data_IF_849507895322
#
_entry.id   IF_849507895322
#
_cell.length_a   1.000
_cell.length_b   1.000
_cell.length_c   1.000
_cell.angle_alpha   90.00
_cell.angle_beta   90.00
_cell.angle_gamma   90.00
#
_symmetry.space_group_name_H-M   'P 1'
#
loop_
_entity.id
_entity.type
_entity.pdbx_description
1 polymer ?
#
# COMPACT_ATOMS: atom_id res chain seq x y z
N UNK A 1 22.93 -4.59 -76.24
CA UNK A 1 21.58 -4.39 -75.50
C UNK A 1 21.60 -4.89 -74.27
N UNK A 2 22.31 -6.08 -73.82
CA UNK A 2 22.28 -6.32 -72.23
C UNK A 2 22.67 -5.77 -71.18
N UNK A 3 23.73 -4.78 -71.54
CA UNK A 3 23.83 -3.60 -70.18
C UNK A 3 22.96 -2.61 -70.13
N UNK A 4 21.71 -2.50 -70.87
CA UNK A 4 20.58 -1.54 -70.38
C UNK A 4 19.57 -2.38 -69.05
N UNK A 5 19.37 -3.42 -70.07
CA UNK A 5 18.61 -4.27 -69.07
C UNK A 5 19.23 -4.18 -67.70
N UNK A 6 20.05 -4.33 -67.17
CA UNK A 6 20.76 -4.84 -65.99
C UNK A 6 20.82 -3.41 -64.58
N UNK A 7 21.03 -2.29 -66.01
CA UNK A 7 20.91 -0.83 -65.12
C UNK A 7 19.01 -0.63 -64.43
N UNK A 8 17.94 -1.36 -65.40
CA UNK A 8 16.87 -0.98 -64.73
C UNK A 8 16.13 -1.76 -63.89
N UNK A 9 16.95 -3.39 -63.42
CA UNK A 9 16.86 -4.21 -62.95
C UNK A 9 16.91 -3.55 -61.52
N UNK A 10 18.81 -3.13 -61.56
CA UNK A 10 19.37 -2.61 -60.13
C UNK A 10 18.27 -1.56 -59.70
N UNK A 11 17.68 -0.39 -60.72
CA UNK A 11 17.39 0.50 -60.08
C UNK A 11 16.07 0.36 -59.96
N UNK A 12 14.80 -1.01 -59.81
CA UNK A 12 14.12 -1.41 -59.09
C UNK A 12 14.21 -2.36 -57.63
N UNK A 13 15.14 -3.16 -58.00
CA UNK A 13 15.80 -3.49 -56.77
C UNK A 13 16.28 -2.42 -55.96
N UNK A 14 16.96 -1.59 -55.76
CA UNK A 14 17.16 0.08 -55.00
C UNK A 14 16.04 0.68 -54.60
N UNK A 15 14.70 0.76 -55.07
CA UNK A 15 13.76 1.24 -55.00
C UNK A 15 12.93 0.06 -54.33
N UNK A 16 12.74 -0.86 -54.17
CA UNK A 16 12.40 -1.92 -53.17
C UNK A 16 13.54 -2.06 -51.95
N UNK A 17 14.34 -2.10 -51.82
CA UNK A 17 15.08 -1.46 -50.43
C UNK A 17 14.49 -0.71 -49.94
N UNK A 18 14.83 0.03 -50.85
CA UNK A 18 14.41 1.89 -50.09
C UNK A 18 13.05 1.88 -49.55
N UNK A 19 12.11 1.11 -49.53
CA UNK A 19 10.33 1.45 -49.64
C UNK A 19 10.94 0.21 -48.32
N UNK A 20 11.60 -0.94 -47.97
CA UNK A 20 11.32 -2.09 -46.90
C UNK A 20 12.52 -0.90 -46.16
N UNK A 21 12.61 0.34 -46.25
CA UNK A 21 13.49 1.21 -44.69
C UNK A 21 12.43 2.13 -44.89
N UNK A 22 11.44 2.65 -45.07
CA UNK A 22 10.15 3.48 -45.32
C UNK A 22 9.19 3.11 -44.68
N UNK A 23 9.13 1.91 -44.43
CA UNK A 23 8.31 1.19 -43.80
C UNK A 23 8.60 1.22 -41.96
N UNK A 24 8.45 2.45 -41.64
CA UNK A 24 8.90 2.93 -40.29
C UNK A 24 8.47 1.86 -39.26
N UNK A 25 8.94 1.48 -38.17
CA UNK A 25 8.43 0.85 -37.17
C UNK A 25 7.96 1.82 -36.23
N UNK A 26 6.63 2.11 -36.26
CA UNK A 26 6.12 2.36 -34.97
C UNK A 26 6.87 1.84 -34.14
N UNK A 27 7.99 2.34 -33.30
CA UNK A 27 8.50 1.93 -32.15
C UNK A 27 7.73 3.05 -31.15
N UNK A 28 6.87 2.23 -30.80
CA UNK A 28 5.54 2.69 -30.00
C UNK A 28 6.43 2.74 -28.58
N UNK A 29 7.07 3.85 -28.41
CA UNK A 29 7.70 3.81 -26.82
C UNK A 29 6.71 4.03 -26.00
N UNK A 30 6.81 2.99 -25.38
CA UNK A 30 6.19 2.76 -24.44
C UNK A 30 6.38 4.30 -23.13
N UNK A 31 4.82 5.21 -23.15
CA UNK A 31 4.88 6.00 -22.32
C UNK A 31 4.90 5.92 -21.06
N UNK A 32 5.72 6.38 -19.89
CA UNK A 32 5.64 5.81 -18.61
C UNK A 32 5.58 7.39 -17.39
N UNK A 33 4.62 7.35 -16.92
CA UNK A 33 4.51 8.72 -15.70
C UNK A 33 4.77 8.00 -14.09
N UNK A 34 5.12 8.75 -13.62
CA UNK A 34 5.73 8.70 -12.23
C UNK A 34 4.57 9.62 -11.05
N UNK A 35 4.26 8.93 -10.67
CA UNK A 35 3.56 9.09 -9.32
C UNK A 35 3.99 9.29 -7.89
N UNK A 36 4.12 10.25 -6.91
CA UNK A 36 4.60 10.27 -5.49
C UNK A 36 2.46 10.16 -4.83
N UNK A 37 2.44 8.80 -4.88
CA UNK A 37 1.42 8.38 -3.93
C UNK A 37 1.34 9.09 -2.50
N UNK A 38 2.31 8.81 -1.48
CA UNK A 38 2.53 9.37 0.01
C UNK A 38 2.62 11.14 0.24
N UNK A 39 2.55 11.78 -0.89
CA UNK A 39 2.54 13.14 -1.00
C UNK A 39 1.04 13.06 -1.25
N UNK A 40 0.23 12.23 -2.25
CA UNK A 40 -0.96 12.50 -2.03
C UNK A 40 -1.77 12.32 -0.69
N UNK A 41 -1.46 11.15 -0.43
CA UNK A 41 -2.55 11.27 0.43
C UNK A 41 -1.92 11.89 1.84
N UNK A 42 -0.84 12.05 2.11
CA UNK A 42 -0.46 13.07 3.08
C UNK A 42 -1.00 14.43 3.00
N UNK A 43 -1.50 14.83 2.09
CA UNK A 43 -2.86 16.14 1.21
C UNK A 43 -3.90 15.77 1.47
N UNK A 44 -4.24 14.51 1.70
CA UNK A 44 -5.70 14.52 2.16
C UNK A 44 -5.84 14.13 3.58
N UNK A 45 -7.08 15.53 3.97
CA UNK A 45 -7.21 15.83 5.04
C UNK A 45 -8.03 13.83 5.03
N UNK A 46 -9.04 13.51 5.10
CA UNK A 46 -10.18 12.31 5.43
C UNK A 46 -8.82 11.11 5.51
N UNK A 47 -8.09 11.29 4.50
CA UNK A 47 -6.63 10.21 4.97
C UNK A 47 -6.25 10.26 6.42
N UNK A 48 -5.52 11.46 6.48
CA UNK A 48 -4.95 11.89 8.02
C UNK A 48 -5.97 11.70 9.15
N UNK A 49 -7.72 12.13 9.28
CA UNK A 49 -8.29 11.37 9.87
C UNK A 49 -8.75 10.35 10.16
N UNK A 50 -8.47 9.52 9.07
CA UNK A 50 -8.47 7.57 9.36
C UNK A 50 -7.44 7.34 9.85
N UNK A 51 -6.60 7.60 9.60
CA UNK A 51 -5.08 6.95 10.39
C UNK A 51 -5.27 7.08 11.41
N UNK A 52 -5.49 8.40 12.04
CA UNK A 52 -5.55 8.96 13.41
C UNK A 52 -6.60 7.90 14.23
N UNK A 53 -8.06 7.47 13.46
CA UNK A 53 -8.71 7.13 14.08
C UNK A 53 -8.08 5.57 14.54
N UNK A 54 -7.60 4.89 13.60
CA UNK A 54 -7.01 3.59 13.63
C UNK A 54 -6.25 3.87 14.44
N UNK A 55 -4.96 4.45 14.71
CA UNK A 55 -3.62 4.61 15.41
C UNK A 55 -4.77 4.91 16.98
N UNK A 56 -5.69 5.63 17.07
CA UNK A 56 -6.50 5.61 18.57
C UNK A 56 -6.93 3.89 19.13
N UNK A 57 -7.95 3.74 17.87
CA UNK A 57 -8.14 2.39 18.04
C UNK A 57 -7.13 1.20 18.54
N UNK A 58 -6.20 0.94 18.40
CA UNK A 58 -5.29 0.40 18.61
C UNK A 58 -4.88 0.90 19.75
N UNK A 59 -4.67 2.35 20.25
CA UNK A 59 -4.19 2.13 21.51
C UNK A 59 -5.50 2.00 22.45
N UNK A 60 -6.14 2.20 22.61
CA UNK A 60 -7.22 2.03 23.48
C UNK A 60 -7.35 0.41 23.78
N UNK A 61 -7.24 -0.30 22.57
CA UNK A 61 -6.94 -1.69 22.51
C UNK A 61 -6.04 -2.49 23.43
N UNK A 62 -4.82 -1.55 22.73
CA UNK A 62 -3.70 -2.10 23.49
C UNK A 62 -3.94 -1.94 25.24
N UNK A 63 -4.07 -0.71 25.44
CA UNK A 63 -4.20 -0.47 26.74
C UNK A 63 -5.18 -1.20 27.43
N UNK A 64 -6.69 -1.21 26.98
CA UNK A 64 -7.50 -2.54 27.96
C UNK A 64 -6.58 -4.20 27.92
N UNK A 65 -5.66 -4.53 26.81
CA UNK A 65 -5.10 -5.76 26.79
C UNK A 65 -4.08 -5.90 28.30
N UNK A 66 -3.15 -4.41 28.48
CA UNK A 66 -2.36 -4.40 29.04
C UNK A 66 -2.95 -4.35 30.56
N UNK A 67 -3.98 -3.68 30.46
CA UNK A 67 -4.70 -3.87 31.89
C UNK A 67 -4.93 -5.27 32.91
N UNK A 68 -5.43 -6.14 31.31
CA UNK A 68 -5.79 -7.55 31.68
C UNK A 68 -4.76 -8.05 31.52
N UNK A 69 -3.88 -7.97 31.65
CA UNK A 69 -2.45 -8.41 31.46
C UNK A 69 -1.96 -8.51 33.51
N UNK A 70 -1.73 -7.27 33.97
CA UNK A 70 -1.76 -7.22 34.77
C UNK A 70 -2.99 -7.39 35.60
N UNK A 71 -3.86 -7.79 35.81
CA UNK A 71 -4.69 -8.53 36.58
C UNK A 71 -4.50 -10.27 36.46
N UNK A 72 -4.09 -10.55 35.76
CA UNK A 72 -3.29 -12.18 35.39
C UNK A 72 -2.37 -11.75 36.16
N UNK A 73 -1.18 -11.25 36.59
CA UNK A 73 -0.07 -10.74 36.91
C UNK A 73 -0.55 -10.91 38.33
N UNK A 74 -0.92 -9.86 38.70
CA UNK A 74 -1.61 -10.24 40.34
C UNK A 74 -2.31 -11.33 40.59
N UNK A 75 -3.14 -12.12 40.09
CA UNK A 75 -3.54 -12.89 40.58
C UNK A 75 -2.44 -13.97 40.43
N UNK A 76 -1.39 -14.43 39.68
CA UNK A 76 0.01 -15.28 39.89
C UNK A 76 0.24 -14.95 40.60
N UNK A 77 0.64 -13.69 40.77
CA UNK A 77 1.46 -13.21 42.42
C UNK A 77 0.92 -13.91 43.42
N UNK A 78 -0.21 -13.86 43.40
CA UNK A 78 -0.75 -14.01 44.68
C UNK A 78 -0.79 -15.44 45.12
N UNK A 79 -1.13 -16.25 43.94
CA UNK A 79 -1.21 -17.54 44.29
C UNK A 79 0.07 -17.97 44.66
N UNK A 80 1.38 -17.06 43.70
CA UNK A 80 2.84 -17.73 44.54
C UNK A 80 3.04 -17.52 46.07
N UNK A 81 2.26 -16.40 46.57
CA UNK A 81 2.41 -16.37 47.60
C UNK A 81 2.07 -16.81 48.61
N UNK A 82 0.61 -17.38 48.27
CA UNK A 82 -0.14 -18.55 49.09
C UNK A 82 0.14 -20.24 49.03
N UNK A 83 0.80 -20.48 47.74
CA UNK A 83 1.13 -21.63 47.30
C UNK A 83 1.39 -22.51 48.31
N UNK A 84 1.97 -22.38 49.69
CA UNK A 84 2.49 -23.51 50.30
C UNK A 84 1.61 -23.68 51.03
N UNK A 85 0.74 -22.60 51.84
CA UNK A 85 -0.94 -23.37 52.66
C UNK A 85 -2.07 -23.55 51.57
N UNK A 86 -2.12 -23.24 50.59
CA UNK A 86 -2.89 -24.01 49.86
C UNK A 86 -3.64 -25.35 49.90
N UNK A 87 -4.62 -25.81 50.05
CA UNK A 87 -4.62 -27.04 49.81
C UNK A 87 -4.29 -27.47 48.26
N UNK A 88 -4.26 -28.79 47.79
CA UNK A 88 -4.48 -29.08 46.07
C UNK A 88 -5.12 -28.86 45.57
N UNK A 89 -6.33 -28.92 45.48
CA UNK A 89 -7.99 -28.52 45.34
C UNK A 89 -7.33 -27.06 45.35
N UNK A 90 -7.41 -26.13 45.94
CA UNK A 90 -7.06 -24.92 45.66
C UNK A 90 -6.15 -24.53 44.17
N UNK A 91 -5.24 -25.00 44.41
CA UNK A 91 -3.99 -24.96 44.00
C UNK A 91 -4.19 -24.87 42.24
N UNK A 92 -5.20 -25.92 41.63
CA UNK A 92 -5.36 -26.68 40.90
C UNK A 92 -6.82 -25.72 40.33
N UNK A 93 -7.77 -25.31 41.27
CA UNK A 93 -8.42 -23.76 41.01
C UNK A 93 -7.41 -22.48 40.11
N UNK A 94 -6.60 -22.21 40.92
CA UNK A 94 -5.65 -20.76 40.81
C UNK A 94 -5.04 -21.16 39.54
N UNK A 95 -4.47 -22.30 39.08
CA UNK A 95 -3.60 -22.72 38.04
C UNK A 95 -4.48 -22.45 36.66
N UNK A 96 -5.68 -23.67 37.03
CA UNK A 96 -6.77 -23.26 35.73
C UNK A 96 -6.92 -21.77 35.41
N UNK A 97 -7.49 -21.29 37.15
CA UNK A 97 -7.95 -19.88 36.27
C UNK A 97 -7.01 -18.56 35.47
N UNK A 98 -5.57 -19.05 36.09
CA UNK A 98 -4.78 -18.06 35.17
C UNK A 98 -4.41 -18.83 34.07
N UNK A 99 -4.70 -20.06 33.63
CA UNK A 99 -4.20 -21.21 32.11
C UNK A 99 -5.54 -20.08 31.33
N UNK A 100 -6.71 -19.99 31.56
CA UNK A 100 -7.90 -19.92 31.41
C UNK A 100 -8.00 -18.07 30.56
N UNK A 101 -8.00 -17.28 31.76
CA UNK A 101 -7.02 -16.08 31.31
C UNK A 101 -6.11 -15.73 30.72
N UNK A 102 -5.15 -16.63 30.70
CA UNK A 102 -3.66 -16.28 29.83
C UNK A 102 -4.22 -16.77 28.00
N UNK A 103 -5.18 -17.93 27.77
CA UNK A 103 -5.56 -18.22 26.90
C UNK A 103 -6.66 -17.16 26.21
N UNK A 104 -7.81 -16.37 26.78
CA UNK A 104 -8.80 -15.54 26.72
C UNK A 104 -8.14 -14.01 26.30
N UNK A 105 -6.79 -13.63 26.79
CA UNK A 105 -6.06 -13.04 26.39
C UNK A 105 -5.55 -12.92 25.37
N UNK A 106 -4.91 -13.92 24.54
CA UNK A 106 -3.97 -14.63 23.53
C UNK A 106 -5.16 -14.25 22.33
N UNK A 107 -6.37 -15.30 22.81
CA UNK A 107 -7.30 -14.74 21.71
C UNK A 107 -8.11 -13.76 21.56
N UNK A 108 -8.22 -12.98 22.36
CA UNK A 108 -8.46 -11.32 22.33
C UNK A 108 -7.75 -10.40 21.87
N UNK A 109 -6.21 -10.65 22.16
CA UNK A 109 -4.97 -10.18 21.22
C UNK A 109 -4.89 -10.29 19.90
N UNK A 110 -5.37 -12.17 19.31
CA UNK A 110 -5.60 -12.14 17.64
C UNK A 110 -6.30 -11.97 17.57
N UNK A 111 -7.83 -11.95 18.02
CA UNK A 111 -8.72 -11.09 17.12
C UNK A 111 -9.00 -9.71 17.00
N UNK A 112 -8.24 -8.93 17.80
CA UNK A 112 -7.95 -7.26 17.46
C UNK A 112 -6.79 -7.34 16.53
N UNK A 113 -5.40 -7.73 16.87
CA UNK A 113 -4.46 -7.59 16.10
C UNK A 113 -4.21 -8.56 14.70
N UNK A 114 -4.68 -9.13 14.92
CA UNK A 114 -4.17 -10.54 14.04
C UNK A 114 -4.43 -10.08 12.44
N UNK A 115 -3.98 -10.63 11.67
CA UNK A 115 -3.86 -10.14 9.97
C UNK A 115 -4.96 -10.03 9.42
N UNK A 116 -6.24 -11.00 10.31
CA UNK A 116 -7.54 -10.83 9.72
C UNK A 116 -8.53 -10.35 10.69
N UNK A 117 -8.11 -9.07 11.82
CA UNK A 117 -8.01 -8.83 12.86
C UNK A 117 -9.01 -7.69 12.97
N UNK A 118 -9.82 -7.12 14.03
CA UNK A 118 -11.04 -5.68 14.10
C UNK A 118 -10.20 -4.57 13.56
N UNK A 119 -8.61 -4.27 13.90
CA UNK A 119 -8.26 -3.37 13.47
C UNK A 119 -7.75 -3.42 11.77
N UNK A 120 -7.52 -4.69 11.62
CA UNK A 120 -7.31 -4.68 9.93
C UNK A 120 -8.30 -4.51 9.54
N UNK A 121 -9.51 -4.70 10.06
CA UNK A 121 -10.84 -4.75 8.45
C UNK A 121 -11.22 -2.95 8.50
N UNK A 122 -11.39 -2.62 10.41
CA UNK A 122 -11.40 -1.18 10.33
C UNK A 122 -10.36 -0.49 9.70
N UNK A 123 -9.39 -0.51 9.55
CA UNK A 123 -8.23 -0.34 8.18
C UNK A 123 -8.61 -0.28 6.80
N UNK A 124 -9.29 -1.21 6.59
CA UNK A 124 -9.40 -1.57 5.36
C UNK A 124 -10.79 -0.40 4.98
N UNK A 125 -11.59 -0.73 6.17
CA UNK A 125 -13.08 0.21 5.90
C UNK A 125 -12.88 1.82 5.68
N UNK A 126 -11.85 2.51 6.30
CA UNK A 126 -11.71 3.73 6.01
C UNK A 126 -10.93 4.45 5.25
N UNK A 127 -9.69 3.62 5.03
CA UNK A 127 -8.95 3.80 4.23
C UNK A 127 -9.04 3.82 2.54
N UNK A 128 -9.46 2.13 2.03
CA UNK A 128 -9.69 1.68 1.16
C UNK A 128 -10.82 2.48 0.17
N UNK A 129 -11.66 3.24 0.74
CA UNK A 129 -12.80 4.29 -0.08
C UNK A 129 -11.59 5.33 -0.61
N UNK A 130 -10.45 5.31 0.07
CA UNK A 130 -9.84 7.09 0.04
C UNK A 130 -8.69 6.87 -1.13
N UNK A 131 -8.36 5.75 -0.83
CA UNK A 131 -6.94 4.64 -1.86
C UNK A 131 -8.00 4.33 -3.00
N UNK A 132 -8.97 4.41 -3.31
CA UNK A 132 -9.98 3.48 -4.58
C UNK A 132 -9.74 5.08 -5.55
N UNK A 133 -10.25 6.02 -4.69
CA UNK A 133 -10.70 7.60 -5.06
C UNK A 133 -8.86 8.07 -5.88
N UNK A 134 -8.16 8.09 -5.29
CA UNK A 134 -6.65 8.54 -5.62
C UNK A 134 -6.29 7.88 -6.90
N UNK A 135 -6.94 5.92 -7.28
CA UNK A 135 -6.44 5.59 -7.83
C UNK A 135 -7.34 6.09 -9.24
N UNK A 136 -8.42 5.69 -9.18
CA UNK A 136 -9.30 6.14 -10.32
C UNK A 136 -8.82 7.98 -10.51
N UNK A 137 -8.71 8.93 -9.88
CA UNK A 137 -7.61 9.74 -10.28
C UNK A 137 -6.51 9.96 -11.03
N UNK A 138 -5.34 8.94 -10.56
CA UNK A 138 -4.21 8.55 -11.73
C UNK A 138 -4.78 8.01 -13.07
N UNK A 139 -5.63 6.92 -12.66
CA UNK A 139 -5.73 6.04 -14.02
C UNK A 139 -6.53 7.21 -15.05
N UNK A 140 -7.27 8.23 -14.82
CA UNK A 140 -8.07 9.26 -15.34
C UNK A 140 -7.01 10.07 -16.29
N UNK A 141 -6.30 10.63 -15.32
CA UNK A 141 -5.08 11.20 -16.22
C UNK A 141 -3.75 10.58 -16.92
N UNK A 142 -3.64 9.46 -16.41
CA UNK A 142 -3.22 8.43 -17.28
C UNK A 142 -3.65 8.01 -18.62
N UNK A 143 -5.25 7.79 -18.71
CA UNK A 143 -5.66 7.66 -19.71
C UNK A 143 -5.57 8.83 -20.62
N UNK A 144 -5.77 10.07 -19.89
CA UNK A 144 -5.79 11.50 -21.02
C UNK A 144 -4.70 12.14 -21.73
N UNK A 145 -3.54 11.55 -20.70
CA UNK A 145 -2.15 11.59 -21.05
C UNK A 145 -1.35 10.46 -22.03
N UNK A 146 -2.32 9.66 -22.40
CA UNK A 146 -1.75 8.17 -23.11
C UNK A 146 -0.51 7.84 -22.34
N UNK A 147 -0.56 7.51 -20.86
CA UNK A 147 0.80 6.82 -20.51
C UNK A 147 0.29 5.07 -20.25
N UNK A 148 1.08 4.44 -20.94
CA UNK A 148 1.08 3.21 -20.87
C UNK A 148 1.24 2.13 -19.53
N UNK A 149 2.22 3.52 -18.85
CA UNK A 149 2.13 2.34 -17.13
C UNK A 149 2.20 3.72 -16.36
N UNK A 150 1.80 3.70 -14.90
CA UNK A 150 2.57 4.69 -13.94
C UNK A 150 3.03 3.86 -12.91
N UNK A 151 4.20 4.77 -12.52
CA UNK A 151 4.92 4.14 -11.37
C UNK A 151 4.59 4.90 -10.11
N UNK A 152 4.67 4.39 -9.02
CA UNK A 152 4.64 5.15 -7.77
C UNK A 152 6.43 4.99 -7.14
N UNK A 153 6.48 6.20 -6.87
CA UNK A 153 8.02 6.52 -6.68
C UNK A 153 8.04 6.92 -5.48
N UNK A 154 7.26 6.87 -4.38
CA UNK A 154 7.22 7.16 -2.95
C UNK A 154 8.38 6.05 -2.27
N UNK A 155 8.30 4.99 -2.50
CA UNK A 155 9.12 4.42 -1.75
C UNK A 155 10.03 3.03 -3.11
N UNK A 156 10.20 3.58 -3.82
CA UNK A 156 10.74 3.27 -4.76
C UNK A 156 12.68 3.71 -5.00
N UNK A 157 13.26 2.93 -4.35
CA UNK A 157 15.10 3.46 -4.20
C UNK A 157 15.47 3.09 -5.37
N UNK A 158 14.90 2.28 -6.70
CA UNK A 158 15.80 2.12 -7.97
C UNK A 158 15.27 3.45 -9.12
N UNK A 159 14.40 4.02 -8.75
CA UNK A 159 14.32 5.26 -9.32
C UNK A 159 14.97 6.30 -8.89
N UNK A 160 16.16 6.70 -9.44
CA UNK A 160 17.00 8.25 -9.49
C UNK A 160 16.92 9.14 -9.52
N UNK A 161 15.83 8.83 -11.02
CA UNK A 161 15.67 9.96 -11.50
C UNK A 161 14.61 9.96 -12.23
N UNK A 162 13.91 11.09 -12.93
CA UNK A 162 12.50 10.87 -14.10
C UNK A 162 12.50 12.45 -14.14
N UNK A 163 11.73 13.31 -15.29
CA UNK A 163 11.56 14.42 -15.74
C UNK A 163 10.59 14.83 -15.00
N UNK A 164 10.60 16.03 -14.77
CA UNK A 164 9.38 16.65 -13.80
C UNK A 164 8.06 16.65 -14.65
N UNK A 165 8.63 16.45 -16.12
CA UNK A 165 7.44 16.78 -17.34
C UNK A 165 6.60 15.40 -17.14
N UNK A 166 7.16 13.83 -16.99
CA UNK A 166 5.90 12.96 -16.73
C UNK A 166 5.64 12.69 -14.62
N UNK A 167 5.76 13.69 -14.31
CA UNK A 167 4.94 13.35 -13.04
C UNK A 167 4.07 14.14 -12.83
N UNK A 168 3.25 13.02 -12.43
CA UNK A 168 1.46 13.38 -12.15
C UNK A 168 1.24 13.71 -10.84
N UNK A 169 1.99 13.93 -9.85
CA UNK A 169 1.63 13.91 -8.92
C UNK A 169 0.78 15.36 -8.21
N UNK A 170 1.37 16.47 -8.99
CA UNK A 170 0.29 17.69 -8.37
C UNK A 170 -0.90 17.76 -9.41
N UNK A 171 -1.33 16.93 -10.99
CA UNK A 171 -2.36 16.81 -11.01
C UNK A 171 -3.25 16.20 -10.64
N UNK A 172 -2.72 14.93 -10.17
CA UNK A 172 -3.90 13.89 -9.28
C UNK A 172 -4.50 14.71 -8.11
N UNK A 173 -3.46 15.63 -7.40
CA UNK A 173 -3.48 16.80 -6.36
C UNK A 173 -4.89 17.64 -7.04
N UNK A 174 -4.92 18.19 -7.57
CA UNK A 174 -5.76 19.24 -8.44
C UNK A 174 -6.91 18.94 -8.98
N UNK A 175 -6.30 17.64 -9.42
CA UNK A 175 -8.20 16.56 -9.77
C UNK A 175 -9.08 15.58 -8.52
N UNK A 176 -8.46 15.77 -7.38
CA UNK A 176 -9.22 15.53 -5.92
C UNK A 176 -9.73 16.79 -5.72
N UNK A 177 -9.53 18.38 -6.05
CA UNK A 177 -9.55 19.28 -5.54
C UNK A 177 -9.15 19.89 -4.22
N UNK A 178 -7.87 19.17 -4.15
CA UNK A 178 -7.07 19.63 -3.22
C UNK A 178 -5.71 20.35 -3.90
N UNK A 179 -5.98 21.48 -3.11
CA UNK A 179 -4.80 22.54 -3.30
C UNK A 179 -3.59 22.81 -2.31
N UNK A 180 -2.66 22.82 -2.65
CA UNK A 180 -1.00 22.41 -2.12
C UNK A 180 -0.98 24.19 -1.80
N UNK A 181 -1.51 24.75 -0.57
CA UNK A 181 -0.83 26.18 -0.04
C UNK A 181 0.71 26.17 0.07
N UNK A 182 1.44 26.36 -0.86
CA UNK A 182 2.51 26.50 -0.60
C UNK A 182 3.10 27.65 0.70
N UNK A 183 3.36 26.94 1.75
CA UNK A 183 4.14 27.54 2.64
C UNK A 183 5.49 27.84 2.63
#
# INVERSE_FOLDING_TARGET
MKKIFFAGVAMKLLFVVAAMFLGGSNLFAQKTGYVKTETIFKNIQAYKNAIAQVEKLAEEAQSQLDAEYKQIESIYNNYQRLRQSLSSSERTHYENEIISRERALKERQEKIFGSEGELMKKRIELIKPIQDKVFEAIKRIAESRQFDAIVDVSNNPTIVYYSPKVDITEEVLKQLGIVRTNF
#
